data_IF_123927204753
#
_entry.id   IF_123927204753
#
_cell.length_a   1.000
_cell.length_b   1.000
_cell.length_c   1.000
_cell.angle_alpha   90.00
_cell.angle_beta   90.00
_cell.angle_gamma   90.00
#
_symmetry.space_group_name_H-M   'P 1'
#
loop_
_entity.id
_entity.type
_entity.pdbx_description
1 polymer ?
#
# COMPACT_ATOMS: atom_id res chain seq x y z
N UNK A 1 -22.62 24.66 -4.74
CA UNK A 1 -21.06 24.14 -3.99
C UNK A 1 -20.64 22.70 -3.53
N UNK A 2 -19.73 22.05 -3.51
CA UNK A 2 -20.01 21.00 -3.21
C UNK A 2 -19.79 20.85 -1.71
N UNK A 3 -20.09 20.18 -1.07
CA UNK A 3 -20.67 19.29 0.56
C UNK A 3 -19.82 18.65 0.74
N UNK A 4 -18.45 18.19 -0.42
CA UNK A 4 -17.01 17.29 0.48
C UNK A 4 -16.41 17.61 -1.55
N UNK A 5 -14.99 17.92 -0.94
CA UNK A 5 -13.71 17.92 -2.09
C UNK A 5 -12.99 16.54 -1.55
N UNK A 6 -13.07 15.77 -2.43
CA UNK A 6 -11.72 14.64 -2.54
C UNK A 6 -10.18 14.98 -3.27
N UNK A 7 -9.41 14.68 -2.79
CA UNK A 7 -8.29 15.00 -3.39
C UNK A 7 -7.56 13.58 -3.39
N UNK A 8 -7.58 12.35 -4.94
CA UNK A 8 -7.32 11.41 -5.35
C UNK A 8 -8.42 10.52 -5.27
N UNK A 9 -8.16 10.28 -6.37
CA UNK A 9 -9.48 8.79 -7.34
C UNK A 9 -8.55 7.20 -6.89
N UNK A 10 -7.49 7.48 -6.12
CA UNK A 10 -7.54 5.94 -5.75
C UNK A 10 -8.56 4.96 -4.82
N UNK A 11 -8.30 3.93 -4.38
CA UNK A 11 -9.39 3.11 -3.79
C UNK A 11 -10.07 4.07 -2.60
N UNK A 12 -9.62 5.07 -2.01
CA UNK A 12 -9.93 5.62 -0.47
C UNK A 12 -10.93 6.88 -1.10
N UNK A 13 -10.37 7.66 -1.76
CA UNK A 13 -11.46 8.56 -2.50
C UNK A 13 -12.28 8.18 -3.00
N UNK A 14 -11.94 6.96 -4.44
CA UNK A 14 -13.36 6.30 -4.96
C UNK A 14 -14.19 5.95 -4.13
N UNK A 15 -14.18 5.53 -2.68
CA UNK A 15 -14.89 4.72 -1.92
C UNK A 15 -15.84 5.85 -1.35
N UNK A 16 -14.74 6.93 -0.57
CA UNK A 16 -15.97 8.18 0.02
C UNK A 16 -16.48 9.13 -1.03
N UNK A 17 -16.02 9.18 -2.45
CA UNK A 17 -16.80 10.00 -2.91
C UNK A 17 -17.85 8.92 -3.31
N UNK A 18 -17.88 7.75 -4.14
CA UNK A 18 -19.28 7.10 -3.92
C UNK A 18 -20.33 6.91 -2.64
N UNK A 19 -19.50 6.75 -1.32
CA UNK A 19 -20.53 7.14 0.04
C UNK A 19 -21.15 8.40 0.11
N UNK A 20 -20.42 9.52 -0.23
CA UNK A 20 -20.89 10.88 0.06
C UNK A 20 -22.47 10.47 -0.74
N UNK A 21 -21.93 10.54 -2.11
CA UNK A 21 -23.28 10.52 -3.03
C UNK A 21 -24.55 9.48 -2.89
N UNK A 22 -24.11 8.33 -1.78
CA UNK A 22 -25.27 7.36 -1.56
C UNK A 22 -25.70 8.31 -0.81
N UNK A 23 -25.07 9.22 0.72
CA UNK A 23 -25.84 10.32 1.30
C UNK A 23 -26.12 11.29 0.75
N UNK A 24 -26.27 11.34 -0.89
CA UNK A 24 -27.30 12.49 -1.20
C UNK A 24 -26.05 13.58 -1.73
N UNK A 25 -25.00 13.98 -1.20
CA UNK A 25 -24.01 14.87 -0.95
C UNK A 25 -23.30 15.24 -2.73
N UNK A 26 -23.26 16.69 -2.57
CA UNK A 26 -22.41 17.13 -3.98
C UNK A 26 -20.81 16.82 -3.82
N UNK A 27 -19.79 16.09 -4.26
CA UNK A 27 -18.92 15.99 -4.70
C UNK A 27 -18.19 16.39 -5.62
N UNK A 28 -17.24 17.23 -5.66
CA UNK A 28 -15.74 17.54 -6.20
C UNK A 28 -14.77 16.64 -6.08
N UNK A 29 -14.14 15.56 -7.23
CA UNK A 29 -13.18 14.59 -7.22
C UNK A 29 -11.85 15.24 -8.07
N UNK A 30 -11.09 15.28 -7.35
CA UNK A 30 -9.80 15.63 -8.04
C UNK A 30 -8.92 14.32 -8.11
N UNK A 31 -8.11 14.44 -9.22
CA UNK A 31 -7.27 13.11 -9.53
C UNK A 31 -5.79 13.80 -10.10
N UNK A 32 -4.78 14.04 -9.68
CA UNK A 32 -3.41 14.46 -10.11
C UNK A 32 -3.14 13.64 -11.59
N UNK A 33 -3.44 11.95 -11.30
CA UNK A 33 -2.87 10.83 -12.56
C UNK A 33 -3.56 11.61 -13.83
N UNK A 34 -3.32 10.92 -14.82
CA UNK A 34 -3.96 10.43 -15.66
C UNK A 34 -4.95 9.62 -16.29
N UNK A 35 -5.32 8.82 -14.85
CA UNK A 35 -6.58 8.04 -14.78
C UNK A 35 -6.91 7.77 -13.29
N UNK A 36 -8.32 7.25 -12.72
CA UNK A 36 -8.13 7.13 -11.54
C UNK A 36 -7.97 5.52 -11.34
N UNK A 37 -8.08 5.23 -9.95
CA UNK A 37 -7.90 3.83 -9.53
C UNK A 37 -6.51 3.82 -8.84
N UNK A 38 -5.51 4.89 -8.89
CA UNK A 38 -4.11 5.00 -8.42
C UNK A 38 -3.55 3.48 -8.03
N UNK A 39 -3.08 3.48 -7.18
CA UNK A 39 -1.80 1.92 -7.01
C UNK A 39 -2.60 0.77 -6.54
N UNK A 40 -4.37 0.89 -6.62
CA UNK A 40 -4.93 -0.38 -6.60
C UNK A 40 -4.72 -0.84 -8.14
N UNK A 41 -4.77 -0.49 -9.01
CA UNK A 41 -4.74 -0.53 -10.41
C UNK A 41 -3.47 -1.82 -10.57
N UNK A 42 -2.58 -1.63 -10.01
CA UNK A 42 -1.04 -2.01 -9.70
C UNK A 42 -1.24 -3.46 -8.58
N UNK A 43 -2.15 -3.25 -7.79
CA UNK A 43 -2.62 -4.32 -6.83
C UNK A 43 -3.09 -5.64 -7.30
N UNK A 44 -2.48 -7.04 -6.64
CA UNK A 44 -3.49 -8.21 -6.60
C UNK A 44 -5.10 -7.81 -6.46
N UNK A 45 -5.42 -7.05 -5.89
CA UNK A 45 -7.03 -6.89 -5.46
C UNK A 45 -7.20 -7.23 -4.65
N UNK A 46 -6.82 -7.96 -3.64
CA UNK A 46 -6.59 -8.30 -2.25
C UNK A 46 -7.19 -7.31 -1.31
N UNK A 47 -8.62 -7.18 -0.84
CA UNK A 47 -9.27 -6.66 0.22
C UNK A 47 -9.27 -7.33 1.12
N UNK A 48 -8.34 -7.72 2.45
CA UNK A 48 -8.13 -8.68 3.72
C UNK A 48 -7.68 -7.85 4.76
N UNK A 49 -7.97 -8.39 6.00
CA UNK A 49 -7.75 -8.41 7.24
C UNK A 49 -7.03 -9.82 8.20
N UNK A 50 -6.42 -9.52 8.82
CA UNK A 50 -6.15 -10.67 9.79
C UNK A 50 -6.98 -11.43 10.68
N UNK A 51 -7.27 -12.50 10.65
CA UNK A 51 -8.25 -13.31 11.11
C UNK A 51 -8.61 -13.30 12.41
N UNK A 52 -7.32 -13.19 13.22
CA UNK A 52 -7.43 -12.35 14.54
C UNK A 52 -7.11 -11.34 14.79
N UNK A 53 -7.45 -10.28 15.93
CA UNK A 53 -7.51 -9.16 15.78
C UNK A 53 -5.54 -9.20 17.15
N UNK A 54 -5.69 -9.81 18.08
CA UNK A 54 -4.34 -10.19 18.66
C UNK A 54 -3.34 -10.42 17.28
N UNK A 55 -3.28 -11.25 16.52
CA UNK A 55 -2.42 -11.62 15.37
C UNK A 55 -2.05 -9.78 14.53
N UNK A 56 -3.19 -9.51 14.34
CA UNK A 56 -3.00 -8.30 13.96
C UNK A 56 -1.95 -6.72 14.53
N UNK A 57 -2.37 -7.53 16.05
CA UNK A 57 -1.61 -6.36 16.75
C UNK A 57 0.02 -7.34 17.51
N UNK A 58 0.16 -7.93 16.71
CA UNK A 58 1.43 -8.59 16.80
C UNK A 58 2.21 -8.48 15.29
N UNK A 59 1.36 -8.70 14.44
CA UNK A 59 2.35 -8.76 13.00
C UNK A 59 2.78 -6.55 13.10
N UNK A 60 1.47 -5.48 13.55
CA UNK A 60 1.61 -4.44 13.50
C UNK A 60 2.18 -3.56 14.52
N UNK A 61 2.75 -4.09 15.77
CA UNK A 61 2.77 -4.08 17.33
C UNK A 61 3.04 -2.05 17.76
N UNK A 62 3.84 -1.26 16.38
CA UNK A 62 3.64 -0.01 16.48
C UNK A 62 2.54 0.96 15.86
N UNK A 63 1.27 0.67 15.43
CA UNK A 63 0.14 0.84 14.74
C UNK A 63 -1.13 1.29 16.19
N UNK A 64 -1.95 2.29 15.46
CA UNK A 64 -2.26 2.56 16.53
C UNK A 64 -3.83 2.11 16.61
N UNK A 65 -3.77 1.35 18.30
CA UNK A 65 -4.61 0.15 18.42
C UNK A 65 -5.91 0.29 17.92
N UNK A 66 -6.87 1.35 18.49
CA UNK A 66 -8.11 2.07 17.64
C UNK A 66 -8.39 1.91 16.37
N UNK A 67 -7.69 2.21 15.84
CA UNK A 67 -7.45 2.71 13.98
C UNK A 67 -7.67 1.17 13.67
N UNK A 68 -6.73 0.58 14.32
CA UNK A 68 -6.86 -1.37 13.50
C UNK A 68 -7.83 -1.85 14.08
N UNK A 69 -8.36 -1.51 15.28
CA UNK A 69 -10.04 -2.41 15.40
C UNK A 69 -10.59 -1.85 14.68
N UNK A 70 -10.69 -0.33 14.20
CA UNK A 70 -12.08 -0.17 13.15
C UNK A 70 -11.33 -0.66 11.98
N UNK A 71 -10.46 -1.02 11.12
CA UNK A 71 -10.35 -2.09 10.58
C UNK A 71 -11.15 -3.38 10.81
N UNK A 72 -10.34 -3.92 11.75
CA UNK A 72 -10.86 -5.25 11.91
C UNK A 72 -12.49 -5.71 11.81
N UNK A 73 -12.47 -4.54 12.68
CA UNK A 73 -14.37 -4.47 12.92
C UNK A 73 -15.26 -4.52 11.82
N UNK A 74 -14.67 -3.33 10.98
CA UNK A 74 -15.83 -3.20 9.73
C UNK A 74 -15.50 -2.98 8.71
N UNK A 75 -14.29 -4.29 7.96
CA UNK A 75 -14.20 -4.26 6.96
C UNK A 75 -14.79 -5.38 6.58
N UNK A 76 -15.82 -6.18 7.14
CA UNK A 76 -16.34 -6.68 6.66
C UNK A 76 -18.25 -6.42 6.19
N UNK A 77 -18.31 -5.46 6.70
CA UNK A 77 -19.34 -4.23 6.28
C UNK A 77 -18.97 -3.71 4.78
N UNK A 78 -17.64 -3.01 5.16
CA UNK A 78 -16.72 -2.38 4.02
C UNK A 78 -17.08 -3.09 2.58
N UNK A 79 -16.94 -5.11 2.97
CA UNK A 79 -16.50 -5.88 1.57
C UNK A 79 -18.05 -5.97 1.08
N UNK A 80 -19.17 -6.12 2.12
CA UNK A 80 -20.85 -6.29 1.90
C UNK A 80 -20.92 -5.50 1.25
N UNK A 81 -20.62 -3.93 1.62
CA UNK A 81 -20.81 -2.57 0.83
C UNK A 81 -20.62 -2.56 -0.77
N UNK A 82 -19.59 -3.11 -0.81
CA UNK A 82 -18.81 -3.81 -2.33
C UNK A 82 -19.84 -4.38 -3.22
N UNK A 83 -20.40 -5.66 -2.45
CA UNK A 83 -20.84 -6.39 -2.93
C UNK A 83 -22.21 -6.19 -3.50
N UNK A 84 -22.75 -5.34 -2.39
CA UNK A 84 -24.13 -4.61 -2.70
C UNK A 84 -24.21 -3.36 -3.84
N UNK A 85 -22.71 -2.59 -4.48
CA UNK A 85 -22.50 -2.03 -4.98
C UNK A 85 -22.48 -3.17 -6.66
N UNK A 86 -22.42 -3.98 -6.66
CA UNK A 86 -22.15 -4.70 -7.81
C UNK A 86 -20.52 -5.11 -8.10
N UNK A 87 -19.68 -5.32 -6.91
CA UNK A 87 -18.39 -5.32 -6.84
C UNK A 87 -17.92 -6.59 -7.66
N UNK A 88 -16.97 -6.90 -8.73
CA UNK A 88 -16.60 -8.11 -8.81
C UNK A 88 -15.88 -8.91 -8.44
N UNK A 89 -16.20 -9.49 -7.35
CA UNK A 89 -15.70 -11.11 -6.59
C UNK A 89 -14.90 -11.35 -7.36
N UNK A 90 -13.33 -11.89 -7.89
CA UNK A 90 -12.81 -12.83 -8.58
C UNK A 90 -12.72 -14.46 -7.82
N UNK A 91 -12.60 -14.01 -6.20
CA UNK A 91 -12.19 -15.03 -5.16
C UNK A 91 -12.51 -14.54 -3.72
N UNK A 92 -13.24 -15.12 -2.86
CA UNK A 92 -13.81 -15.41 -1.66
C UNK A 92 -12.87 -15.52 -0.43
N UNK A 93 -11.87 -16.12 -0.94
CA UNK A 93 -10.61 -16.21 0.10
C UNK A 93 -9.43 -15.84 -0.41
N UNK A 94 -8.68 -15.85 0.66
CA UNK A 94 -7.06 -15.29 0.79
C UNK A 94 -5.90 -16.35 0.20
N UNK A 95 -6.47 -17.54 1.09
CA UNK A 95 -5.60 -18.85 0.37
C UNK A 95 -4.67 -18.58 1.42
N UNK A 96 -4.61 -17.33 2.24
CA UNK A 96 -3.63 -17.50 3.30
C UNK A 96 -4.56 -17.58 4.94
N UNK A 97 -4.24 -18.47 5.71
CA UNK A 97 -5.38 -19.00 6.88
C UNK A 97 -4.76 -18.25 7.95
N UNK A 98 -4.15 -17.32 8.20
CA UNK A 98 -3.55 -15.93 8.78
C UNK A 98 -4.85 -15.07 8.69
N UNK A 99 -5.55 -14.99 7.29
CA UNK A 99 -6.30 -13.90 6.75
C UNK A 99 -7.80 -14.09 6.32
N UNK A 100 -8.78 -13.14 6.68
CA UNK A 100 -10.16 -13.40 5.56
C UNK A 100 -10.18 -11.86 4.64
N UNK A 101 -11.04 -12.27 3.63
CA UNK A 101 -11.03 -11.04 2.46
C UNK A 101 -11.56 -11.85 1.33
N UNK A 102 -11.58 -10.83 0.60
CA UNK A 102 -12.22 -11.08 -1.04
C UNK A 102 -11.27 -10.64 -1.95
N UNK A 103 -10.94 -11.05 -3.10
CA UNK A 103 -10.00 -10.56 -4.27
C UNK A 103 -11.41 -9.58 -5.02
N UNK A 104 -11.22 -8.42 -5.35
CA UNK A 104 -11.61 -7.87 -6.90
C UNK A 104 -10.64 -8.14 -7.64
N UNK A 105 -11.11 -7.73 -8.78
CA UNK A 105 -10.99 -7.10 -10.61
C UNK A 105 -10.69 -5.77 -10.38
N UNK A 106 -9.33 -5.07 -9.88
CA UNK A 106 -9.14 -3.89 -9.50
C UNK A 106 -9.43 -2.61 -10.79
N UNK A 107 -9.31 -2.99 -12.00
CA UNK A 107 -9.72 -2.58 -13.27
C UNK A 107 -11.35 -2.10 -13.56
N UNK A 108 -12.30 -3.18 -13.55
CA UNK A 108 -13.84 -3.16 -13.12
C UNK A 108 -14.18 -2.73 -11.72
N UNK A 109 -13.63 -2.62 -10.71
CA UNK A 109 -13.75 -2.25 -9.29
C UNK A 109 -13.63 -0.58 -9.84
N UNK A 110 -12.61 -0.34 -10.21
CA UNK A 110 -12.22 1.16 -10.56
C UNK A 110 -13.52 1.67 -11.10
N UNK A 111 -14.24 1.00 -12.52
CA UNK A 111 -15.03 1.21 -13.67
C UNK A 111 -16.07 1.63 -12.92
N UNK A 112 -16.09 0.78 -11.67
CA UNK A 112 -17.84 0.44 -11.04
C UNK A 112 -17.73 1.81 -10.40
N UNK A 113 -16.64 2.17 -9.55
CA UNK A 113 -16.71 3.31 -8.72
C UNK A 113 -16.84 5.13 -9.32
N UNK A 114 -15.67 4.98 -10.43
CA UNK A 114 -16.15 6.25 -11.28
C UNK A 114 -17.48 6.39 -11.75
N UNK A 115 -18.32 5.17 -12.23
CA UNK A 115 -19.51 5.24 -12.50
C UNK A 115 -20.58 6.09 -11.60
N UNK A 116 -20.21 5.63 -10.47
CA UNK A 116 -21.05 5.52 -8.93
C UNK A 116 -20.84 7.09 -7.81
N UNK A 117 -19.25 7.54 -8.33
CA UNK A 117 -19.04 8.96 -7.37
C UNK A 117 -18.70 9.74 -8.51
N UNK A 118 -18.85 9.65 -9.57
CA UNK A 118 -19.65 10.96 -10.54
C UNK A 118 -18.20 11.63 -11.15
N UNK A 119 -18.57 12.43 -11.76
CA UNK A 119 -17.22 12.72 -12.68
C UNK A 119 -15.71 13.14 -11.63
N UNK A 120 -14.58 12.75 -12.43
CA UNK A 120 -13.33 12.66 -11.72
C UNK A 120 -12.79 14.02 -12.66
N UNK A 121 -12.37 14.54 -12.12
CA UNK A 121 -11.15 16.02 -12.36
C UNK A 121 -9.81 15.13 -12.82
N UNK A 122 -9.62 14.46 -13.88
CA UNK A 122 -8.41 13.86 -14.28
C UNK A 122 -6.87 14.99 -14.44
N UNK A 123 -6.06 14.57 -14.64
CA UNK A 123 -4.96 15.48 -14.62
C UNK A 123 -5.21 17.00 -13.60
N UNK A 124 -5.78 17.14 -12.55
CA UNK A 124 -5.91 18.38 -11.99
C UNK A 124 -5.62 17.70 -10.41
N UNK A 125 -4.38 18.37 -9.95
CA UNK A 125 -4.44 18.27 -8.40
C UNK A 125 -5.11 19.12 -8.05
N UNK A 126 -5.49 19.00 -6.52
CA UNK A 126 -5.92 20.13 -5.53
C UNK A 126 -4.65 20.47 -4.71
N UNK A 127 -4.49 21.43 -4.77
CA UNK A 127 -2.94 22.68 -4.65
C UNK A 127 -3.40 23.12 -3.35
N UNK A 128 -4.37 23.65 -3.20
CA UNK A 128 -5.18 24.66 -1.84
C UNK A 128 -6.37 23.66 -1.19
N UNK A 129 -6.74 24.10 -0.05
CA UNK A 129 -7.62 23.42 0.81
C UNK A 129 -8.85 24.39 0.67
N UNK A 130 -9.98 24.15 -0.03
CA UNK A 130 -10.63 25.06 -0.23
C UNK A 130 -11.75 25.46 1.24
N UNK A 131 -12.16 27.33 1.72
CA UNK A 131 -12.65 27.48 2.77
C UNK A 131 -13.96 26.60 3.09
N UNK A 132 -14.26 26.58 3.95
CA UNK A 132 -15.85 26.31 4.58
C UNK A 132 -16.19 25.18 3.95
N UNK A 133 -15.61 24.19 3.44
CA UNK A 133 -15.98 22.88 2.76
C UNK A 133 -15.01 21.61 3.38
N UNK A 134 -15.76 20.43 3.96
CA UNK A 134 -14.77 19.52 4.05
C UNK A 134 -14.05 18.87 3.47
N UNK A 135 -12.73 18.54 3.45
CA UNK A 135 -11.73 17.99 2.20
C UNK A 135 -10.90 16.46 2.86
N UNK A 136 -11.34 15.70 1.80
CA UNK A 136 -10.38 14.09 2.05
C UNK A 136 -9.10 14.32 1.33
N UNK A 137 -8.02 14.46 2.12
CA UNK A 137 -7.09 13.82 1.46
C UNK A 137 -6.90 12.29 1.30
N UNK A 138 -7.03 11.90 -0.16
CA UNK A 138 -6.24 10.33 -0.48
C UNK A 138 -5.41 9.90 -2.03
N UNK A 139 -4.47 11.49 -1.64
CA UNK A 139 -3.59 11.17 -2.74
C UNK A 139 -3.12 10.35 -3.08
N UNK A 140 -2.65 9.24 -1.88
CA UNK A 140 -1.70 8.22 -2.29
C UNK A 140 -0.52 7.75 -1.10
N UNK A 141 -0.44 8.37 -0.48
CA UNK A 141 1.48 8.55 0.11
C UNK A 141 2.20 9.67 -0.35
N UNK A 142 3.47 9.52 0.31
CA UNK A 142 4.22 10.25 -0.65
C UNK A 142 6.20 9.28 -0.74
N UNK A 143 5.68 8.02 -1.33
CA UNK A 143 6.61 6.88 -1.91
C UNK A 143 7.07 7.04 -3.22
N UNK A 144 6.36 8.25 -4.31
CA UNK A 144 6.74 8.78 -5.46
C UNK A 144 7.74 10.11 -5.48
N UNK A 145 8.05 10.64 -3.93
CA UNK A 145 8.56 11.46 -4.21
C UNK A 145 10.08 11.49 -3.62
N UNK A 146 10.97 11.20 -3.88
CA UNK A 146 12.25 10.99 -3.86
C UNK A 146 13.04 11.92 -2.56
N UNK A 147 12.37 12.86 -2.47
CA UNK A 147 12.91 14.06 -1.27
C UNK A 147 12.42 13.59 -0.02
N UNK A 148 11.00 13.14 -0.19
CA UNK A 148 10.43 13.01 1.08
C UNK A 148 11.14 11.10 1.72
N UNK A 149 10.96 10.34 1.01
CA UNK A 149 11.32 9.15 1.06
C UNK A 149 12.85 9.20 1.46
N UNK A 150 13.61 10.16 1.10
CA UNK A 150 15.11 10.53 1.63
C UNK A 150 15.41 10.84 2.92
N UNK A 151 14.15 11.75 3.69
CA UNK A 151 13.98 12.54 4.66
C UNK A 151 13.64 11.91 5.69
N UNK A 152 13.08 10.63 5.20
CA UNK A 152 11.55 9.76 6.48
C UNK A 152 12.04 8.35 6.12
N UNK A 153 12.15 7.40 5.05
CA UNK A 153 13.09 6.21 4.91
C UNK A 153 14.15 5.80 4.67
N UNK A 154 14.50 6.33 3.97
CA UNK A 154 15.82 5.96 3.88
C UNK A 154 16.98 7.16 2.85
N UNK A 155 18.24 6.80 3.71
CA UNK A 155 18.95 7.91 2.52
C UNK A 155 19.44 7.72 0.98
N UNK A 156 19.55 6.29 0.68
CA UNK A 156 19.13 5.33 -0.40
C UNK A 156 18.30 5.65 -1.38
N UNK A 157 17.29 6.32 -0.98
CA UNK A 157 16.42 6.63 -1.50
C UNK A 157 16.49 6.76 -3.73
N UNK A 158 17.34 7.09 -3.66
CA UNK A 158 17.87 7.48 -5.35
C UNK A 158 17.57 5.91 -6.22
N UNK A 159 18.09 4.88 -4.97
CA UNK A 159 18.16 4.13 -5.84
C UNK A 159 17.11 2.60 -5.32
N UNK A 160 16.42 3.19 -4.57
CA UNK A 160 14.83 2.26 -4.69
C UNK A 160 13.88 1.99 -6.12
N UNK A 161 13.47 1.08 -6.02
CA UNK A 161 12.85 0.92 -7.01
C UNK A 161 10.93 1.60 -6.98
N UNK A 162 10.52 1.77 -7.34
CA UNK A 162 9.38 2.90 -7.29
C UNK A 162 8.31 1.70 -7.60
N UNK A 163 7.80 0.77 -6.60
CA UNK A 163 7.02 0.19 -7.65
C UNK A 163 5.13 0.19 -7.39
N UNK A 164 5.00 1.43 -7.39
CA UNK A 164 3.65 2.21 -7.07
C UNK A 164 3.31 3.08 -8.71
N UNK A 165 2.18 3.86 -8.47
CA UNK A 165 1.80 4.55 -9.17
C UNK A 165 2.87 5.90 -9.01
N UNK A 166 3.25 7.09 -10.03
CA UNK A 166 4.23 7.79 -10.16
C UNK A 166 3.33 9.30 -9.29
N UNK A 167 2.30 9.28 -9.33
CA UNK A 167 1.42 10.88 -9.06
C UNK A 167 2.02 10.59 -7.55
N UNK A 168 1.69 9.21 -6.49
CA UNK A 168 1.78 9.86 -4.98
C UNK A 168 2.93 10.38 -4.47
N UNK A 169 3.37 11.37 -4.34
CA UNK A 169 4.11 12.11 -4.47
C UNK A 169 4.29 13.02 -2.91
N UNK A 170 3.69 13.08 -2.23
CA UNK A 170 3.18 13.33 -0.95
C UNK A 170 1.85 15.00 -0.99
N UNK A 171 1.37 14.31 -1.53
CA UNK A 171 0.35 15.98 -1.81
C UNK A 171 -0.73 16.04 -0.59
N UNK A 172 -0.94 15.11 -0.41
CA UNK A 172 -2.09 15.18 1.07
C UNK A 172 -1.34 15.35 2.22
N UNK A 173 -0.21 14.77 2.13
CA UNK A 173 0.82 14.97 3.54
C UNK A 173 1.35 16.26 3.54
N UNK A 174 1.48 17.27 2.81
CA UNK A 174 1.78 18.64 2.43
C UNK A 174 0.61 19.34 2.81
N UNK A 175 -0.56 19.08 2.34
CA UNK A 175 -1.66 19.72 2.60
C UNK A 175 -2.49 19.88 4.11
N UNK A 176 -2.44 18.45 4.16
CA UNK A 176 -2.69 18.04 6.07
C UNK A 176 -1.73 18.69 6.54
N UNK A 177 -0.37 18.94 6.55
CA UNK A 177 0.60 19.46 7.55
C UNK A 177 0.19 21.37 7.55
N UNK A 178 -0.13 21.74 6.22
CA UNK A 178 -0.37 23.20 6.23
C UNK A 178 -1.72 23.69 6.91
N UNK A 179 -2.60 22.55 6.93
CA UNK A 179 -3.90 22.71 7.70
C UNK A 179 -3.82 22.62 8.61
N UNK A 180 -2.28 22.27 9.96
CA UNK A 180 -2.16 22.27 11.07
C UNK A 180 -2.40 20.43 11.32
N UNK A 181 -2.44 19.80 10.32
CA UNK A 181 -2.55 18.40 10.98
C UNK A 181 -0.95 17.98 11.35
N UNK A 182 -0.76 16.81 11.97
CA UNK A 182 0.78 16.19 12.64
C UNK A 182 0.99 14.93 11.93
N UNK A 183 1.96 14.78 11.61
CA UNK A 183 2.45 13.03 11.16
C UNK A 183 2.20 12.24 12.25
N UNK A 184 1.82 11.22 11.48
CA UNK A 184 1.66 9.56 12.39
C UNK A 184 2.90 8.71 12.67
N UNK A 185 2.97 7.76 13.23
CA UNK A 185 4.02 7.40 13.65
C UNK A 185 4.20 6.26 12.60
N UNK A 186 5.48 6.07 12.64
CA UNK A 186 6.15 4.90 11.04
C UNK A 186 6.27 6.11 9.99
N UNK A 187 6.70 7.07 9.69
CA UNK A 187 7.05 7.90 8.61
C UNK A 187 8.31 6.97 7.75
N UNK A 188 9.28 6.63 8.75
CA UNK A 188 10.78 5.70 8.59
C UNK A 188 10.28 4.67 7.52
N UNK A 189 8.65 3.94 7.68
CA UNK A 189 8.35 2.79 7.18
C UNK A 189 7.78 2.61 5.80
N UNK A 190 7.64 1.26 5.35
CA UNK A 190 6.94 1.24 4.20
C UNK A 190 6.24 0.04 3.70
N UNK A 191 5.83 0.03 3.01
CA UNK A 191 5.41 -1.50 2.62
C UNK A 191 6.08 -1.51 1.16
N UNK A 192 6.66 -2.52 1.04
CA UNK A 192 7.33 -2.56 -0.26
C UNK A 192 7.73 -4.48 -0.31
N UNK A 193 8.58 -4.36 -1.26
CA UNK A 193 8.42 -6.49 -1.98
C UNK A 193 10.38 -5.97 -2.77
N UNK A 194 11.38 -7.11 -2.11
CA UNK A 194 12.39 -7.05 -2.71
C UNK A 194 12.25 -7.58 -3.94
N UNK A 195 12.75 -7.24 -5.21
CA UNK A 195 12.26 -7.01 -6.43
C UNK A 195 13.85 -7.67 -7.16
N UNK A 196 14.19 -8.57 -8.40
CA UNK A 196 15.38 -8.58 -9.13
C UNK A 196 16.32 -7.19 -9.34
N UNK A 197 16.98 -7.38 -8.63
CA UNK A 197 18.31 -6.39 -8.51
C UNK A 197 18.49 -5.70 -10.55
N UNK A 198 18.50 -4.63 -10.92
CA UNK A 198 19.16 -4.27 -12.19
C UNK A 198 20.53 -5.49 -12.21
N UNK A 199 20.69 -6.32 -13.36
CA UNK A 199 19.97 -5.40 -14.63
C UNK A 199 18.59 -6.04 -14.85
N UNK A 200 18.21 -6.69 -13.91
CA UNK A 200 16.38 -6.80 -14.42
C UNK A 200 15.90 -5.76 -14.58
N UNK A 201 15.11 -6.29 -16.08
CA UNK A 201 14.00 -5.04 -16.17
C UNK A 201 12.57 -5.14 -15.53
N UNK A 202 11.79 -4.62 -14.80
CA UNK A 202 10.95 -4.26 -14.16
C UNK A 202 9.74 -3.53 -14.24
N UNK A 203 8.52 -3.84 -15.26
CA UNK A 203 7.48 -3.05 -15.79
C UNK A 203 6.67 -2.86 -14.39
N UNK A 204 5.62 -2.52 -14.59
CA UNK A 204 4.21 -2.45 -13.85
C UNK A 204 3.71 -3.62 -13.78
N UNK A 205 3.45 -4.13 -15.12
CA UNK A 205 2.79 -5.06 -14.87
C UNK A 205 3.59 -6.75 -14.64
N UNK A 206 5.06 -6.52 -14.03
CA UNK A 206 5.96 -7.47 -13.44
C UNK A 206 5.82 -7.35 -11.85
N UNK A 207 5.11 -6.49 -11.43
CA UNK A 207 5.38 -6.00 -10.04
C UNK A 207 4.39 -6.89 -9.04
N UNK A 208 3.48 -7.74 -9.64
CA UNK A 208 3.31 -9.14 -8.61
C UNK A 208 4.16 -10.22 -9.07
N UNK A 209 4.27 -10.53 -10.36
CA UNK A 209 4.77 -11.87 -10.89
C UNK A 209 6.81 -11.88 -10.33
N UNK A 210 7.03 -10.54 -10.36
CA UNK A 210 8.51 -10.26 -10.39
C UNK A 210 9.04 -10.48 -8.54
N UNK A 211 8.04 -10.25 -7.83
CA UNK A 211 8.81 -10.25 -6.24
C UNK A 211 9.01 -11.54 -5.51
N UNK A 212 9.83 -11.22 -4.93
CA UNK A 212 11.02 -12.02 -4.84
C UNK A 212 10.47 -12.11 -2.63
N UNK A 213 9.58 -13.28 -2.24
CA UNK A 213 8.45 -13.77 -1.53
C UNK A 213 9.24 -15.09 -1.12
N UNK A 214 10.48 -14.71 -0.51
CA UNK A 214 11.12 -16.23 0.01
C UNK A 214 12.14 -15.35 1.28
N UNK A 215 12.37 -14.25 1.57
CA UNK A 215 13.79 -14.35 2.52
C UNK A 215 13.90 -15.01 4.00
N UNK A 216 12.13 -15.51 4.35
CA UNK A 216 12.02 -16.80 5.16
C UNK A 216 12.90 -18.18 4.58
N UNK A 217 13.17 -18.57 3.10
CA UNK A 217 14.04 -19.71 3.08
C UNK A 217 15.28 -19.01 2.19
N UNK A 218 15.38 -17.99 2.83
CA UNK A 218 16.99 -17.87 2.33
C UNK A 218 17.61 -16.93 3.61
N UNK A 219 19.60 -16.72 3.60
CA UNK A 219 20.01 -15.83 4.24
C UNK A 219 19.86 -14.90 3.43
N UNK A 220 19.30 -13.57 3.91
CA UNK A 220 19.42 -12.08 3.48
C UNK A 220 20.69 -11.25 3.85
N UNK A 221 21.53 -11.32 2.81
CA UNK A 221 22.65 -10.48 2.92
C UNK A 221 22.96 -8.72 2.38
N UNK A 222 23.90 -8.27 2.71
CA UNK A 222 24.34 -7.42 2.19
C UNK A 222 25.69 -7.44 1.65
N UNK A 223 26.08 -6.57 0.99
CA UNK A 223 27.58 -6.69 0.02
C UNK A 223 29.08 -6.73 1.09
N UNK A 224 28.52 -6.26 2.44
CA UNK A 224 29.23 -6.32 3.64
C UNK A 224 29.48 -7.77 4.49
N UNK A 225 28.52 -8.63 3.72
CA UNK A 225 28.16 -9.89 4.73
C UNK A 225 27.48 -9.75 5.93
N UNK A 226 26.97 -8.60 6.00
CA UNK A 226 26.18 -8.22 6.99
C UNK A 226 24.69 -9.18 6.74
N UNK A 227 24.22 -9.81 7.49
CA UNK A 227 23.08 -10.58 7.33
C UNK A 227 21.54 -10.53 8.35
N UNK A 228 20.63 -10.70 7.62
CA UNK A 228 19.25 -10.49 7.85
C UNK A 228 18.18 -11.57 8.05
N UNK A 229 17.58 -11.27 9.64
CA UNK A 229 16.74 -12.86 9.32
C UNK A 229 15.03 -11.71 9.51
N UNK A 230 14.38 -12.24 8.30
CA UNK A 230 12.82 -11.87 8.51
C UNK A 230 12.18 -12.58 9.72
N UNK A 231 11.20 -11.67 10.34
CA UNK A 231 11.00 -11.56 11.71
C UNK A 231 8.90 -11.84 11.40
N UNK A 232 8.58 -10.60 10.59
CA UNK A 232 7.48 -10.86 10.28
C UNK A 232 7.16 -11.93 9.20
N UNK A 233 5.46 -12.24 9.21
CA UNK A 233 5.33 -13.47 8.16
C UNK A 233 4.83 -12.59 6.58
N UNK A 234 4.63 -11.32 6.42
CA UNK A 234 4.87 -10.74 5.30
C UNK A 234 6.03 -10.34 4.67
N UNK A 235 7.44 -10.37 5.44
CA UNK A 235 8.50 -10.16 4.87
C UNK A 235 8.76 -8.93 4.62
N UNK A 236 7.88 -7.75 5.14
CA UNK A 236 8.56 -6.16 5.32
C UNK A 236 9.48 -6.25 5.87
N UNK A 237 9.66 -6.02 6.92
CA UNK A 237 11.11 -6.12 7.55
C UNK A 237 12.12 -6.15 6.31
N UNK A 238 12.03 -7.14 5.50
CA UNK A 238 13.58 -8.25 5.04
C UNK A 238 13.11 -6.67 3.87
N UNK A 239 12.73 -6.26 3.11
CA UNK A 239 12.30 -5.09 2.43
C UNK A 239 12.96 -4.02 3.11
N UNK A 240 12.27 -3.29 4.10
CA UNK A 240 12.51 -2.45 5.18
C UNK A 240 14.50 -2.41 5.29
N UNK A 241 14.93 -3.49 5.42
CA UNK A 241 16.33 -4.00 6.14
C UNK A 241 16.82 -3.25 4.78
N UNK A 242 16.77 -4.26 3.64
CA UNK A 242 17.47 -4.10 2.36
C UNK A 242 17.42 -2.51 1.56
N UNK A 243 16.26 -2.46 1.97
CA UNK A 243 16.04 -0.23 1.48
C UNK A 243 16.93 0.57 2.30
N UNK A 244 17.59 0.11 3.34
CA UNK A 244 18.75 0.74 3.96
C UNK A 244 20.53 0.58 3.73
N UNK A 245 20.30 -0.50 3.24
CA UNK A 245 21.62 -1.37 2.81
C UNK A 245 22.28 -0.33 1.66
N UNK A 246 23.58 -0.20 1.19
CA UNK A 246 24.04 0.80 0.23
C UNK A 246 23.89 0.32 -1.48
N UNK A 247 23.43 1.27 -1.80
CA UNK A 247 22.26 0.83 -2.92
C UNK A 247 20.81 0.70 -3.33
N UNK A 248 20.40 0.22 -1.90
CA UNK A 248 19.01 -0.14 -1.61
C UNK A 248 19.09 -2.28 -1.75
N UNK A 249 20.50 -2.34 -1.71
CA UNK A 249 20.41 -3.43 -2.42
C UNK A 249 20.74 -4.90 -1.20
N UNK A 250 20.60 -6.03 -1.66
CA UNK A 250 20.72 -7.32 -0.61
C UNK A 250 21.07 -8.51 -1.85
N UNK A 251 21.72 -9.71 -1.47
CA UNK A 251 21.35 -11.05 -1.93
C UNK A 251 20.70 -11.97 -1.09
N UNK A 252 19.62 -12.52 -1.60
CA UNK A 252 18.94 -13.83 -1.33
C UNK A 252 20.06 -14.63 -1.61
N UNK A 253 20.46 -15.56 -0.55
CA UNK A 253 21.66 -17.02 -0.61
C UNK A 253 20.77 -18.23 -0.07
N UNK A 254 19.82 -19.12 -0.80
CA UNK A 254 18.90 -20.13 -1.08
C UNK A 254 19.60 -21.73 -0.97
N UNK A 255 19.33 -22.10 0.41
CA UNK A 255 20.19 -23.51 -0.03
C UNK A 255 18.72 -24.61 -0.84
N UNK A 256 19.93 -25.22 -1.98
CA UNK A 256 18.91 -25.45 -3.01
C UNK A 256 17.63 -26.85 -2.62
N UNK A 257 18.13 -27.14 -1.59
CA UNK A 257 16.78 -27.71 -0.66
C UNK A 257 16.02 -27.13 -0.71
N UNK A 258 15.95 -25.58 -0.17
CA UNK A 258 14.53 -24.79 -0.33
C UNK A 258 13.94 -24.39 -1.61
N UNK A 259 14.36 -24.29 -2.58
CA UNK A 259 14.00 -23.93 -4.20
C UNK A 259 12.87 -25.05 -3.88
N UNK A 260 12.29 -25.94 -3.69
CA UNK A 260 11.15 -26.61 -3.62
C UNK A 260 10.07 -26.05 -2.79
N UNK A 261 10.49 -25.13 -2.18
CA UNK A 261 9.42 -24.45 -0.60
C UNK A 261 8.60 -24.14 -1.65
N UNK A 262 6.90 -24.19 -1.27
CA UNK A 262 5.64 -22.89 -1.60
C UNK A 262 5.74 -22.13 -1.03
N UNK A 263 5.33 -20.61 -1.79
CA UNK A 263 4.93 -20.09 -1.10
C UNK A 263 3.81 -19.46 -1.75
N UNK A 264 2.34 -19.06 -1.32
CA UNK A 264 1.50 -18.98 -1.89
C UNK A 264 1.60 -19.95 -2.77
N UNK A 265 1.25 -19.63 -4.18
CA UNK A 265 0.68 -20.50 -5.48
C UNK A 265 2.39 -20.49 -6.09
N UNK A 266 3.52 -20.24 -5.88
CA UNK A 266 4.77 -20.78 -6.43
C UNK A 266 5.53 -21.63 -6.03
N UNK A 267 6.42 -21.59 -6.07
CA UNK A 267 7.87 -22.18 -5.47
C UNK A 267 9.30 -21.15 -5.68
N UNK A 268 9.77 -21.51 -4.50
CA UNK A 268 11.29 -20.45 -4.54
C UNK A 268 11.40 -20.70 -6.09
N UNK A 269 12.15 -21.70 -6.55
CA UNK A 269 12.57 -22.06 -8.00
C UNK A 269 11.42 -21.10 -8.92
N UNK A 270 10.24 -21.02 -9.08
CA UNK A 270 9.36 -20.56 -9.88
C UNK A 270 9.82 -18.84 -10.10
N UNK A 271 9.96 -18.35 -8.46
CA UNK A 271 9.86 -17.04 -8.32
C UNK A 271 11.69 -16.51 -8.69
N UNK A 272 13.11 -17.57 -8.44
CA UNK A 272 14.31 -17.18 -8.98
C UNK A 272 14.54 -17.52 -10.41
N UNK A 273 13.54 -17.97 -11.14
CA UNK A 273 13.08 -18.53 -12.61
C UNK A 273 12.93 -17.25 -13.23
N UNK A 274 12.01 -16.55 -12.57
CA UNK A 274 11.20 -15.26 -13.00
C UNK A 274 12.24 -13.95 -12.61
N UNK A 275 12.71 -14.11 -12.10
CA UNK A 275 14.02 -13.31 -11.74
C UNK A 275 14.73 -13.05 -12.94
N UNK A 276 15.19 -14.56 -12.90
CA UNK A 276 16.52 -15.44 -13.88
C UNK A 276 15.83 -14.60 -15.75
N UNK A 277 14.55 -14.81 -15.39
CA UNK A 277 14.07 -14.38 -17.16
C UNK A 277 14.18 -13.12 -17.22
N UNK A 278 13.73 -12.22 -16.23
CA UNK A 278 13.65 -10.70 -16.20
C UNK A 278 14.99 -10.00 -16.32
N UNK A 279 16.63 -10.69 -16.99
CA UNK A 279 17.65 -10.62 -16.86
C UNK A 279 18.19 -10.14 -14.88
N UNK A 280 17.84 -10.45 -14.24
CA UNK A 280 18.40 -10.63 -13.00
C UNK A 280 19.58 -11.51 -12.71
N UNK A 281 20.66 -11.07 -11.98
CA UNK A 281 21.35 -11.79 -11.75
C UNK A 281 21.17 -13.26 -10.42
N UNK A 282 21.59 -14.21 -10.86
CA UNK A 282 21.22 -15.47 -10.57
C UNK A 282 22.49 -16.38 -10.64
N UNK A 283 23.07 -16.69 -9.56
CA UNK A 283 24.23 -17.37 -9.40
C UNK A 283 24.30 -18.93 -8.79
N UNK A 284 24.41 -20.00 -8.99
CA UNK A 284 24.47 -21.13 -8.67
C UNK A 284 26.03 -22.02 -8.10
N UNK A 285 25.82 -22.72 -7.52
CA UNK A 285 26.90 -23.43 -6.37
C UNK A 285 27.30 -23.93 -5.47
N UNK A 286 27.86 -24.83 -4.97
CA UNK A 286 28.07 -25.50 -3.80
C UNK A 286 27.00 -25.48 -2.79
N UNK A 287 25.55 -25.96 -2.98
CA UNK A 287 24.23 -26.40 -3.03
C UNK A 287 23.60 -24.92 -2.37
N UNK A 288 23.98 -24.08 -3.17
CA UNK A 288 22.98 -23.12 -2.82
C UNK A 288 23.13 -22.03 -4.24
N UNK A 289 21.71 -21.30 -4.27
CA UNK A 289 21.39 -20.58 -5.82
C UNK A 289 21.19 -19.35 -4.40
N UNK A 290 21.70 -18.12 -5.28
CA UNK A 290 21.67 -16.65 -5.15
C UNK A 290 21.04 -15.81 -6.29
N UNK A 291 20.54 -14.76 -5.56
CA UNK A 291 19.61 -13.71 -6.36
C UNK A 291 20.01 -12.49 -5.78
N UNK A 292 20.52 -11.50 -6.74
CA UNK A 292 20.53 -10.48 -5.83
C UNK A 292 19.19 -9.59 -6.19
N UNK A 293 18.85 -8.85 -4.96
CA UNK A 293 17.91 -8.16 -4.66
C UNK A 293 17.92 -6.62 -4.99
N UNK A 294 16.99 -5.75 -4.94
CA UNK A 294 16.67 -4.28 -5.00
C UNK A 294 15.24 -3.86 -3.97
N UNK A 295 15.70 -3.22 -2.99
CA UNK A 295 14.38 -2.96 -2.03
C UNK A 295 13.44 -2.05 -3.05
N UNK A 296 12.18 -2.41 -3.51
CA UNK A 296 10.98 -1.48 -3.85
C UNK A 296 10.34 -1.11 -3.06
N UNK A 297 10.02 -0.02 -3.21
CA UNK A 297 8.62 0.78 -2.22
C UNK A 297 7.36 1.04 -3.05
N UNK A 298 6.29 0.56 -2.17
CA UNK A 298 5.09 0.58 -2.96
C UNK A 298 3.85 1.61 -2.39
N UNK A 299 3.98 1.11 -0.90
CA UNK A 299 3.25 2.60 0.10
C UNK A 299 3.80 2.98 1.27
N UNK A 300 3.69 4.10 1.55
CA UNK A 300 4.12 4.61 2.86
C UNK A 300 3.41 4.38 4.18
N UNK A 301 3.98 4.16 4.99
CA UNK A 301 2.72 3.04 6.29
C UNK A 301 2.81 4.49 7.48
N UNK A 302 3.48 5.76 7.55
CA UNK A 302 3.40 7.29 7.99
C UNK A 302 2.62 7.72 6.70
N UNK A 303 1.87 8.59 7.07
CA UNK A 303 1.28 9.51 6.62
C UNK A 303 0.83 10.67 7.88
N UNK A 304 -0.71 11.33 7.74
CA UNK A 304 -1.15 12.36 8.93
C UNK A 304 -1.63 11.46 10.11
N UNK A 305 -1.48 11.79 11.28
CA UNK A 305 -2.30 11.25 11.95
C UNK A 305 -3.66 11.46 11.99
N UNK A 306 -4.76 10.62 11.95
CA UNK A 306 -6.29 10.60 11.63
C UNK A 306 -6.42 10.23 13.40
N UNK A 307 -7.66 10.82 13.66
CA UNK A 307 -8.51 10.18 15.15
C UNK A 307 -9.36 9.39 14.21
N UNK A 308 -10.73 8.17 15.33
CA UNK A 308 -11.63 7.33 14.45
C UNK A 308 -12.33 7.75 13.76
N UNK A 309 -12.74 9.06 13.26
CA UNK A 309 -13.65 9.66 12.75
C UNK A 309 -13.00 10.03 11.58
N UNK A 310 -11.52 9.26 10.98
CA UNK A 310 -10.64 10.03 10.09
C UNK A 310 -10.34 11.53 10.10
N UNK A 311 -10.53 12.27 11.00
CA UNK A 311 -10.37 13.71 10.83
C UNK A 311 -8.51 13.77 11.39
N UNK A 312 -8.11 14.10 9.99
CA UNK A 312 -6.85 14.87 10.60
C UNK A 312 -6.79 16.39 11.25
N UNK A 313 -7.60 17.58 10.59
CA UNK A 313 -7.49 18.73 11.32
C UNK A 313 -8.74 19.07 10.59
N UNK A 314 -8.87 20.49 11.61
CA UNK A 314 -10.52 20.82 11.12
C UNK A 314 -10.98 20.93 9.99
N UNK A 315 -11.97 20.05 9.56
CA UNK A 315 -12.50 20.01 8.47
C UNK A 315 -11.55 19.53 7.48
N UNK A 316 -10.13 18.35 7.72
CA UNK A 316 -9.65 17.91 7.03
C UNK A 316 -9.59 16.23 7.04
N UNK A 317 -9.89 15.34 6.15
CA UNK A 317 -10.12 14.54 6.61
C UNK A 317 -9.03 13.66 5.99
N UNK A 318 -8.41 12.43 6.21
CA UNK A 318 -7.28 11.76 5.31
C UNK A 318 -7.73 10.16 5.53
N UNK A 319 -7.86 9.32 4.06
CA UNK A 319 -7.56 7.81 4.03
C UNK A 319 -6.61 7.29 3.21
N UNK A 320 -6.84 6.11 3.48
CA UNK A 320 -5.85 5.45 2.14
C UNK A 320 -4.25 5.09 2.88
N UNK A 321 -3.32 5.96 2.01
CA UNK A 321 -1.77 5.77 2.51
C UNK A 321 -1.88 7.33 2.84
N UNK A 322 -2.40 8.20 2.42
CA UNK A 322 -2.60 9.39 3.30
C UNK A 322 -2.66 9.44 4.55
N UNK A 323 -3.37 8.62 5.56
CA UNK A 323 -3.52 8.07 6.38
C UNK A 323 -2.56 7.13 6.93
N UNK A 324 -1.43 7.54 7.42
CA UNK A 324 -0.59 6.97 8.35
C UNK A 324 -0.74 5.90 9.55
N UNK A 325 0.06 5.63 10.29
CA UNK A 325 0.02 4.75 11.81
C UNK A 325 -0.86 3.59 12.03
N UNK A 326 -1.36 3.26 11.08
CA UNK A 326 -2.24 2.15 11.15
C UNK A 326 -1.55 0.42 11.10
N UNK A 327 -0.50 0.43 10.48
CA UNK A 327 0.21 -1.08 9.92
C UNK A 327 1.65 -0.51 10.18
N UNK A 328 2.13 0.11 11.36
CA UNK A 328 3.87 0.34 11.82
C UNK A 328 4.11 -0.35 12.51
N UNK A 329 5.37 -0.92 12.09
CA UNK A 329 6.34 -2.32 12.44
C UNK A 329 5.84 -3.63 11.91
N UNK A 330 4.93 -3.49 10.94
CA UNK A 330 4.55 -4.09 10.29
C UNK A 330 3.62 -4.18 8.32
N UNK A 331 2.96 -5.01 8.53
CA UNK A 331 1.85 -4.87 7.53
C UNK A 331 0.34 -5.22 7.47
N UNK A 332 -0.71 -5.02 7.13
CA UNK A 332 -2.08 -5.47 7.05
C UNK A 332 -2.42 -4.91 5.32
N UNK A 333 -3.67 -5.31 5.06
CA UNK A 333 -4.13 -4.86 4.22
C UNK A 333 -4.49 -3.03 3.62
N UNK A 334 -3.47 -2.43 2.99
CA UNK A 334 -3.68 -1.22 2.45
C UNK A 334 -4.92 -0.52 2.11
N UNK A 335 -5.58 -1.69 1.03
CA UNK A 335 -7.19 -1.73 0.32
C UNK A 335 -8.21 -1.53 1.56
N UNK A 336 -7.34 -2.56 2.59
CA UNK A 336 -9.00 -2.45 3.30
C UNK A 336 -9.05 -1.13 4.34
N UNK A 337 -7.56 -0.93 5.06
CA UNK A 337 -7.69 0.44 4.96
C UNK A 337 -8.41 1.64 4.58
N UNK A 338 -8.11 1.57 3.46
CA UNK A 338 -8.20 2.46 2.48
C UNK A 338 -10.19 2.67 2.26
N UNK A 339 -10.40 1.08 2.29
CA UNK A 339 -12.13 1.40 1.90
C UNK A 339 -12.84 1.70 3.65
N UNK A 340 -12.30 1.13 4.88
CA UNK A 340 -12.88 1.13 5.99
C UNK A 340 -12.77 3.19 6.26
N UNK A 341 -11.59 3.65 6.21
CA UNK A 341 -11.29 4.83 6.43
C UNK A 341 -12.35 5.79 5.13
N UNK A 342 -12.26 5.70 4.04
CA UNK A 342 -13.10 6.17 2.97
C UNK A 342 -14.05 6.19 3.34
N UNK A 343 -15.02 5.30 3.49
CA UNK A 343 -16.77 4.98 4.25
C UNK A 343 -16.38 5.68 5.22
N UNK A 344 -15.25 5.74 6.45
CA UNK A 344 -16.18 6.72 7.84
C UNK A 344 -15.53 8.16 7.21
N UNK A 345 -14.59 8.76 6.95
CA UNK A 345 -14.54 9.85 6.18
C UNK A 345 -15.51 10.51 5.44
N UNK A 346 -16.22 9.71 4.77
CA UNK A 346 -17.45 10.39 4.01
C UNK A 346 -18.25 10.27 5.09
N UNK A 347 -18.63 9.65 6.06
CA UNK A 347 -19.61 9.67 6.75
C UNK A 347 -19.71 11.01 7.42
N UNK A 348 -18.44 10.99 8.43
CA UNK A 348 -17.61 11.70 9.46
C UNK A 348 -17.84 13.29 8.70
N UNK A 349 -17.71 13.88 7.09
CA UNK A 349 -17.67 14.73 6.72
C UNK A 349 -18.77 15.33 6.54
N UNK A 350 -19.65 14.68 6.33
CA UNK A 350 -21.28 14.65 6.50
C UNK A 350 -21.86 14.88 7.70
N UNK A 351 -21.63 14.38 8.57
CA UNK A 351 -22.33 15.07 10.01
C UNK A 351 -22.36 16.45 10.50
#
# INVERSE_FOLDING_TARGET
>A
MADLVVAGAGMAGLVAATRARELGAAVELFEKGERPGGSMLLSSGFVWRHRDFDAFRAECPGGDPELQRLVYERLDHGLDWLERLGAPVSERETGNPLTVGRRFDTRALTELFVARAGPVRVGEPLRELPDGVPVLLATGGFQGDRSLVREHVTPEAGHLLLRANPWSSGDGLRLGMAAGASASEGMGEFYGRNMPAPPATVKPEDFVPLAQLYARHARVENERGETFETRTWSEIDAVQWTARQPGARARYVIPDTALGERVRERTVADMVAAAEGAGGRVERGDGVTSVDVVAAITTTLGGLRIDPSARAADGVFAAGADAGGISTGGYSSGLAAALVFGLIAAESALA
#
